data_IF_005706063066
#
_entry.id   IF_005706063066
#
_cell.length_a   1.000
_cell.length_b   1.000
_cell.length_c   1.000
_cell.angle_alpha   90.00
_cell.angle_beta   90.00
_cell.angle_gamma   90.00
#
_symmetry.space_group_name_H-M   'P 1'
#
loop_
_entity.id
_entity.type
_entity.pdbx_description
1 polymer ?
#
# COMPACT_ATOMS: atom_id res chain seq x y z
N UNK A 1 -9.51 -13.30 -22.57
CA UNK A 1 -10.28 -13.60 -21.16
C UNK A 1 -10.44 -12.12 -20.68
N UNK A 2 -11.49 -12.01 -19.61
CA UNK A 2 -11.69 -11.11 -19.10
C UNK A 2 -10.99 -10.71 -17.62
N UNK A 3 -10.69 -9.62 -16.45
CA UNK A 3 -10.44 -9.55 -15.76
C UNK A 3 -10.91 -8.32 -14.81
N UNK A 4 -11.17 -8.79 -13.35
CA UNK A 4 -12.17 -7.79 -12.65
C UNK A 4 -11.14 -7.31 -11.48
N UNK A 5 -10.70 -6.15 -11.50
CA UNK A 5 -10.21 -5.51 -10.16
C UNK A 5 -11.38 -4.86 -9.30
N UNK A 6 -11.43 -5.20 -8.14
CA UNK A 6 -11.83 -4.53 -7.29
C UNK A 6 -11.33 -3.39 -6.32
N UNK A 7 -11.86 -2.20 -6.31
CA UNK A 7 -11.59 -1.16 -5.91
C UNK A 7 -11.59 0.28 -6.85
N UNK A 8 -11.14 1.03 -6.30
CA UNK A 8 -11.18 2.28 -7.16
C UNK A 8 -10.07 3.61 -6.83
N UNK A 9 -9.04 3.09 -6.00
CA UNK A 9 -7.36 4.06 -5.92
C UNK A 9 -6.36 3.65 -6.86
N UNK A 10 -5.69 4.93 -6.69
CA UNK A 10 -4.10 4.82 -7.39
C UNK A 10 -3.34 3.25 -7.65
N UNK A 11 -3.66 2.42 -6.58
CA UNK A 11 -3.04 1.18 -7.04
C UNK A 11 -4.38 0.30 -8.00
N UNK A 12 -5.31 0.45 -7.88
CA UNK A 12 -6.00 -0.51 -8.65
C UNK A 12 -6.35 -0.23 -10.24
N UNK A 13 -6.36 1.84 -10.64
CA UNK A 13 -5.74 2.25 -11.86
C UNK A 13 -4.13 1.33 -12.14
N UNK A 14 -3.71 1.77 -11.39
CA UNK A 14 -2.23 0.60 -12.42
C UNK A 14 -2.35 -0.73 -12.17
N UNK A 15 -2.91 -1.14 -11.40
CA UNK A 15 -3.12 -2.97 -11.59
C UNK A 15 -3.49 -3.06 -13.19
N UNK A 16 -4.45 -2.40 -13.28
CA UNK A 16 -5.90 -2.53 -14.18
C UNK A 16 -4.80 -1.86 -15.23
N UNK A 17 -4.25 -0.63 -15.51
CA UNK A 17 -3.17 -0.81 -16.51
C UNK A 17 -2.40 -1.54 -17.03
N UNK A 18 -1.69 -2.54 -15.81
CA UNK A 18 -0.38 -3.47 -15.78
C UNK A 18 -1.72 -4.37 -16.67
N UNK A 19 -2.62 -4.94 -15.89
CA UNK A 19 -3.42 -5.89 -16.56
C UNK A 19 -4.10 -5.97 -17.97
N UNK A 20 -4.03 -4.58 -18.25
CA UNK A 20 -4.73 -4.11 -19.84
C UNK A 20 -3.40 -4.66 -20.91
N UNK A 21 -2.66 -4.82 -20.40
CA UNK A 21 -1.25 -4.50 -21.54
C UNK A 21 -1.25 -5.90 -22.02
N UNK A 22 -2.08 -7.28 -21.33
CA UNK A 22 -1.47 -8.46 -21.48
C UNK A 22 -2.19 -8.56 -22.81
N UNK A 23 -1.79 -9.15 -23.96
CA UNK A 23 -2.38 -9.19 -24.97
C UNK A 23 -3.80 -10.21 -25.10
N UNK A 24 -3.76 -11.25 -24.23
CA UNK A 24 -4.88 -12.25 -23.72
C UNK A 24 -5.95 -11.88 -23.19
N UNK A 25 -5.34 -10.39 -22.44
CA UNK A 25 -6.49 -9.57 -21.88
C UNK A 25 -7.76 -8.60 -22.90
N UNK A 26 -9.24 -9.02 -22.89
CA UNK A 26 -9.86 -8.58 -23.82
C UNK A 26 -10.41 -7.18 -23.02
N UNK A 27 -10.54 -7.38 -21.64
CA UNK A 27 -11.57 -5.79 -21.04
C UNK A 27 -11.28 -6.42 -19.33
N UNK A 28 -10.85 -5.63 -18.98
CA UNK A 28 -10.24 -5.13 -17.56
C UNK A 28 -11.81 -4.64 -17.11
N UNK A 29 -12.57 -4.78 -16.22
CA UNK A 29 -13.57 -4.41 -15.26
C UNK A 29 -13.04 -3.67 -13.96
N UNK A 30 -13.12 -2.69 -13.63
CA UNK A 30 -13.04 -2.00 -12.29
C UNK A 30 -14.01 -1.84 -11.51
N UNK A 31 -14.06 -2.28 -10.51
CA UNK A 31 -15.21 -2.26 -9.32
C UNK A 31 -15.21 -1.45 -7.93
N UNK A 32 -15.62 -0.12 -8.15
CA UNK A 32 -16.19 0.85 -8.80
C UNK A 32 -15.50 1.79 -9.82
N UNK A 33 -14.19 1.52 -9.61
CA UNK A 33 -13.25 2.10 -10.26
C UNK A 33 -12.98 3.81 -10.27
N UNK A 34 -12.36 4.08 -10.60
CA UNK A 34 -12.44 6.20 -10.85
C UNK A 34 -12.24 6.66 -11.88
N UNK A 35 -12.29 8.15 -12.38
CA UNK A 35 -12.43 8.63 -13.59
C UNK A 35 -11.17 8.34 -14.41
N UNK A 36 -10.11 7.72 -13.58
CA UNK A 36 -8.77 7.54 -14.78
C UNK A 36 -8.94 5.70 -15.61
N UNK A 37 -9.74 4.87 -14.54
CA UNK A 37 -9.86 3.54 -15.09
C UNK A 37 -11.29 3.57 -16.02
N UNK A 38 -12.33 4.41 -15.95
CA UNK A 38 -13.33 5.13 -17.05
C UNK A 38 -12.87 5.16 -18.43
N UNK A 39 -11.47 5.74 -18.36
CA UNK A 39 -11.07 6.17 -19.50
C UNK A 39 -9.71 5.34 -20.09
N UNK A 40 -9.29 4.46 -19.13
CA UNK A 40 -8.24 3.52 -19.75
C UNK A 40 -8.61 2.35 -20.74
N UNK A 41 -7.63 1.76 -21.63
CA UNK A 41 -7.73 1.20 -22.48
C UNK A 41 -7.99 0.36 -22.49
N UNK A 42 -8.85 -0.78 -22.39
CA UNK A 42 -9.84 -2.26 -22.56
C UNK A 42 -10.30 -2.13 -21.45
N UNK A 43 -10.50 -1.00 -20.32
CA UNK A 43 -10.91 -1.04 -18.68
C UNK A 43 -12.61 -0.21 -18.92
N UNK A 44 -13.14 -0.52 -18.34
CA UNK A 44 -14.67 -0.93 -17.85
C UNK A 44 -14.69 -0.67 -16.35
N UNK A 45 -15.49 0.65 -15.70
CA UNK A 45 -15.69 1.08 -14.86
C UNK A 45 -17.39 -0.04 -14.44
N UNK A 46 -17.29 -0.55 -13.08
CA UNK A 46 -18.71 -1.05 -12.93
C UNK A 46 -18.95 -0.89 -11.33
N UNK A 47 -20.18 -0.55 -11.44
CA UNK A 47 -20.93 1.09 -10.33
C UNK A 47 -21.02 -0.49 -9.30
N UNK A 48 -20.44 -1.12 -8.74
CA UNK A 48 -20.38 -2.45 -7.41
C UNK A 48 -19.42 -1.85 -6.67
N UNK A 49 -20.05 -1.72 -5.46
CA UNK A 49 -18.98 -0.97 -3.82
C UNK A 49 -18.55 -2.22 -3.37
N UNK A 50 -17.05 -2.12 -3.13
CA UNK A 50 -15.82 -3.34 -2.57
C UNK A 50 -16.68 -4.14 -1.70
N UNK A 51 -18.16 -3.84 -0.60
CA UNK A 51 -18.57 -4.56 0.38
C UNK A 51 -19.76 -5.18 -0.08
N UNK A 52 -20.52 -5.23 -1.35
CA UNK A 52 -21.32 -5.70 -1.97
C UNK A 52 -20.77 -6.99 -2.17
N UNK A 53 -20.02 -7.76 -1.58
CA UNK A 53 -19.57 -9.50 -1.91
C UNK A 53 -20.16 -10.09 -2.98
N UNK A 54 -21.91 -10.41 -2.53
CA UNK A 54 -22.64 -11.16 -3.43
C UNK A 54 -22.67 -10.73 -4.64
N UNK A 55 -22.68 -9.38 -5.11
CA UNK A 55 -22.96 -8.61 -6.31
C UNK A 55 -21.45 -8.65 -6.73
N UNK A 56 -20.50 -8.59 -6.44
CA UNK A 56 -19.16 -8.72 -6.95
C UNK A 56 -19.15 -10.24 -7.68
N UNK A 57 -19.18 -11.18 -6.68
CA UNK A 57 -19.08 -12.63 -6.93
C UNK A 57 -20.18 -13.21 -8.01
N UNK A 58 -21.41 -12.54 -8.11
CA UNK A 58 -22.65 -12.47 -9.11
C UNK A 58 -22.18 -12.03 -10.63
N UNK A 59 -21.52 -10.75 -10.37
CA UNK A 59 -20.96 -10.37 -11.63
C UNK A 59 -19.57 -10.94 -12.35
N UNK A 60 -18.49 -11.36 -11.32
CA UNK A 60 -18.01 -12.43 -11.43
C UNK A 60 -17.76 -13.48 -12.57
N UNK A 61 -18.92 -14.46 -11.22
CA UNK A 61 -19.18 -15.35 -12.73
C UNK A 61 -19.25 -15.50 -13.91
N UNK A 62 -20.62 -14.51 -14.01
CA UNK A 62 -20.67 -13.86 -15.15
C UNK A 62 -20.07 -13.74 -16.79
N UNK A 63 -18.64 -13.10 -16.35
CA UNK A 63 -18.83 -11.60 -17.11
C UNK A 63 -16.72 -12.08 -17.19
N UNK A 64 -16.04 -12.66 -15.87
CA UNK A 64 -14.63 -12.48 -15.92
C UNK A 64 -13.92 -13.94 -15.42
N UNK A 65 -12.99 -14.22 -16.13
CA UNK A 65 -12.43 -15.79 -15.92
C UNK A 65 -11.23 -15.57 -14.04
N UNK A 66 -10.93 -14.06 -13.83
CA UNK A 66 -9.90 -13.87 -12.84
C UNK A 66 -10.08 -12.21 -12.43
N UNK A 67 -10.18 -12.66 -10.86
CA UNK A 67 -10.55 -11.48 -10.04
C UNK A 67 -9.00 -11.38 -9.06
N UNK A 68 -8.73 -9.83 -8.66
CA UNK A 68 -7.78 -8.90 -8.44
C UNK A 68 -8.03 -8.77 -7.52
N UNK A 69 -7.67 -8.39 -6.30
CA UNK A 69 -8.37 -7.54 -5.28
C UNK A 69 -7.30 -6.85 -4.46
N UNK A 70 -7.92 -5.64 -4.74
CA UNK A 70 -6.95 -4.12 -4.48
C UNK A 70 -6.73 -3.90 -3.03
N UNK A 71 -7.98 -3.15 -2.48
CA UNK A 71 -7.61 -2.53 -1.20
C UNK A 71 -8.38 -3.72 -0.11
N UNK A 72 -8.01 -3.63 1.07
CA UNK A 72 -7.73 -4.06 2.76
C UNK A 72 -9.30 -4.47 2.56
N UNK A 73 -9.97 -3.93 2.89
CA UNK A 73 -11.55 -3.83 3.49
C UNK A 73 -12.02 -5.18 3.05
N UNK A 74 -12.32 -5.03 2.06
CA UNK A 74 -13.25 -6.38 1.00
C UNK A 74 -12.49 -7.44 1.48
N UNK A 75 -11.14 -7.52 1.31
CA UNK A 75 -9.91 -8.45 1.47
C UNK A 75 -10.43 -9.34 3.33
N UNK A 76 -10.79 -8.18 4.20
CA UNK A 76 -10.96 -8.34 5.59
C UNK A 76 -12.29 -9.16 6.05
N UNK A 77 -13.35 -8.52 4.92
CA UNK A 77 -14.82 -9.04 4.85
C UNK A 77 -14.60 -10.33 4.45
N UNK A 78 -13.98 -10.90 3.45
CA UNK A 78 -14.15 -12.31 2.80
C UNK A 78 -14.59 -12.52 1.85
N UNK A 79 -14.21 -11.30 0.91
CA UNK A 79 -14.21 -11.80 -0.95
C UNK A 79 -13.54 -12.68 -1.22
N UNK A 80 -12.47 -13.28 -0.61
CA UNK A 80 -11.39 -13.96 -1.62
C UNK A 80 -12.22 -15.81 -0.99
N UNK A 81 -12.86 -15.73 -0.08
CA UNK A 81 -13.60 -16.86 0.71
C UNK A 81 -15.00 -16.80 -0.07
N UNK A 82 -15.77 -15.59 -0.88
CA UNK A 82 -16.86 -16.43 -1.16
C UNK A 82 -16.19 -16.71 -2.61
N UNK A 83 -15.49 -16.11 -3.35
CA UNK A 83 -15.07 -16.22 -4.66
C UNK A 83 -15.17 -17.68 -4.62
N UNK A 84 -14.40 -17.98 -3.71
CA UNK A 84 -13.15 -19.27 -3.79
C UNK A 84 -14.06 -20.78 -3.46
N UNK A 85 -15.46 -20.12 -2.12
CA UNK A 85 -16.33 -21.29 -2.19
C UNK A 85 -17.73 -21.38 -3.39
N UNK A 86 -17.37 -20.39 -4.58
CA UNK A 86 -18.24 -20.39 -5.60
C UNK A 86 -17.53 -21.31 -6.98
N UNK A 87 -15.98 -21.11 -7.16
CA UNK A 87 -15.13 -21.29 -7.63
C UNK A 87 -14.29 -20.73 -8.57
N UNK A 88 -14.88 -19.47 -7.93
CA UNK A 88 -13.69 -17.95 -8.84
C UNK A 88 -12.41 -18.10 -8.65
N UNK A 89 -11.59 -17.85 -9.43
CA UNK A 89 -10.33 -17.49 -9.59
C UNK A 89 -10.30 -15.93 -8.91
N UNK A 90 -10.16 -16.04 -7.63
CA UNK A 90 -9.47 -14.75 -6.97
C UNK A 90 -8.21 -14.84 -5.96
N UNK A 91 -7.58 -13.56 -6.73
CA UNK A 91 -5.99 -13.45 -6.46
C UNK A 91 -6.16 -12.62 -4.65
N UNK A 92 -6.25 -12.72 -4.19
CA UNK A 92 -5.90 -12.36 -2.83
C UNK A 92 -6.11 -13.04 -0.96
N UNK A 93 -5.65 -12.80 0.02
CA UNK A 93 -5.93 -13.81 1.28
C UNK A 93 -7.17 -13.93 1.57
N UNK A 94 -7.35 -14.96 1.57
CA UNK A 94 -8.69 -14.90 2.86
C UNK A 94 -8.91 -14.09 3.98
N UNK A 95 -10.23 -14.25 4.78
CA UNK A 95 -10.59 -13.49 5.88
C UNK A 95 -9.31 -13.49 6.88
N UNK A 96 -9.47 -14.93 7.16
CA UNK A 96 -8.18 -15.64 8.29
C UNK A 96 -6.70 -15.31 7.84
N UNK A 97 -6.24 -15.27 6.72
CA UNK A 97 -5.25 -14.59 6.04
C UNK A 97 -5.32 -13.33 6.43
N UNK A 98 -5.92 -12.42 5.74
CA UNK A 98 -6.04 -10.74 5.83
C UNK A 98 -6.28 -10.01 7.71
N UNK A 99 -5.95 -10.74 8.64
CA UNK A 99 -5.91 -10.75 9.99
C UNK A 99 -4.38 -10.13 9.95
N UNK A 100 -3.61 -10.02 9.33
CA UNK A 100 -2.39 -9.51 8.94
C UNK A 100 -2.15 -8.23 8.80
N UNK A 101 -3.12 -7.48 8.13
CA UNK A 101 -3.95 -5.91 8.67
C UNK A 101 -4.89 -5.41 9.03
N UNK A 102 -5.89 -6.82 9.08
CA UNK A 102 -7.03 -6.40 9.72
C UNK A 102 -7.17 -6.58 11.38
N UNK A 103 -5.65 -6.61 11.73
CA UNK A 103 -6.20 -6.66 13.65
C UNK A 103 -3.97 -6.44 13.59
N UNK A 104 -3.67 -5.05 14.43
CA UNK A 104 -2.07 -4.90 14.81
C UNK A 104 -2.01 -6.03 16.11
N UNK A 105 -2.77 -6.48 16.73
CA UNK A 105 -2.92 -7.42 18.15
C UNK A 105 -2.27 -8.28 17.62
N UNK A 106 -3.42 -9.05 16.33
CA UNK A 106 -2.81 -10.28 16.24
C UNK A 106 -1.95 -10.26 15.63
N UNK A 107 -1.48 -9.93 14.87
CA UNK A 107 -0.08 -9.42 14.07
C UNK A 107 1.21 -9.47 14.91
N UNK A 108 1.27 -8.73 16.18
CA UNK A 108 2.28 -8.78 16.92
C UNK A 108 2.27 -10.01 17.79
N UNK A 109 0.86 -10.20 18.05
CA UNK A 109 1.29 -11.89 18.94
C UNK A 109 1.76 -12.80 17.96
N UNK A 110 1.49 -12.85 16.19
CA UNK A 110 1.93 -13.54 15.48
C UNK A 110 3.27 -13.63 15.53
N UNK A 111 3.78 -12.27 15.75
CA UNK A 111 5.27 -12.28 15.27
C UNK A 111 6.00 -12.36 16.14
N UNK A 112 5.43 -12.11 17.48
CA UNK A 112 6.44 -13.16 18.64
C UNK A 112 6.02 -14.27 18.91
N UNK A 113 5.09 -15.18 18.41
CA UNK A 113 5.05 -17.02 18.36
C UNK A 113 6.18 -17.02 17.76
N UNK A 114 6.30 -16.78 16.51
CA UNK A 114 7.07 -17.34 15.57
C UNK A 114 8.77 -16.78 15.40
N UNK A 115 8.54 -16.24 16.10
CA UNK A 115 10.01 -15.47 16.44
C UNK A 115 10.62 -14.63 15.04
N UNK A 116 9.73 -13.77 14.61
CA UNK A 116 10.08 -12.84 13.32
C UNK A 116 9.77 -11.01 13.94
N UNK A 117 11.16 -10.77 13.80
CA UNK A 117 11.81 -9.73 14.29
C UNK A 117 11.01 -8.52 13.97
N UNK A 118 10.49 -7.52 15.35
CA UNK A 118 9.19 -6.52 15.45
C UNK A 118 10.11 -5.57 16.42
N UNK A 119 9.53 -4.85 16.82
CA UNK A 119 9.34 -3.57 18.06
C UNK A 119 8.75 -4.60 19.15
N UNK A 120 9.34 -4.13 20.55
CA UNK A 120 8.93 -5.00 21.52
C UNK A 120 7.40 -4.20 21.76
N UNK A 121 6.34 -4.61 21.98
CA UNK A 121 5.24 -4.11 22.33
C UNK A 121 4.37 -4.94 23.41
N UNK A 122 2.74 -4.22 23.57
CA UNK A 122 2.14 -5.00 24.78
C UNK A 122 1.31 -4.27 24.27
N UNK A 123 -0.49 -5.03 24.00
CA UNK A 123 -1.65 -4.56 24.54
C UNK A 123 -2.10 -4.02 25.17
N UNK A 124 -3.58 -3.40 24.97
CA UNK A 124 -4.30 -2.56 26.41
C UNK A 124 -5.41 -2.87 25.59
N UNK A 125 -6.57 -2.95 26.73
CA UNK A 125 -7.91 -2.42 26.73
C UNK A 125 -8.23 -1.24 27.42
N UNK A 126 -7.17 -1.10 28.72
CA UNK A 126 -7.89 -0.17 29.62
C UNK A 126 -6.64 0.86 29.54
N UNK A 127 -6.72 2.16 30.30
CA UNK A 127 -6.02 3.27 30.21
C UNK A 127 -5.21 3.48 30.59
N UNK A 128 -5.34 3.14 32.33
CA UNK A 128 -4.69 3.12 33.44
C UNK A 128 -3.36 1.96 33.56
N UNK A 129 -3.76 0.53 33.05
CA UNK A 129 -2.52 -0.02 32.50
C UNK A 129 -1.77 0.47 31.82
N UNK A 130 -2.06 0.71 30.68
CA UNK A 130 -1.32 1.51 29.33
C UNK A 130 -0.50 3.01 29.54
N UNK A 131 -1.12 3.80 30.50
CA UNK A 131 -0.41 4.69 31.03
C UNK A 131 0.65 4.31 32.12
N UNK A 132 0.48 3.53 32.83
CA UNK A 132 1.34 2.82 33.99
C UNK A 132 2.65 2.07 32.82
N UNK A 133 2.32 1.25 31.59
CA UNK A 133 3.70 0.96 31.31
C UNK A 133 4.09 2.17 30.04
N UNK A 134 3.45 3.01 29.82
CA UNK A 134 4.11 4.64 28.88
C UNK A 134 5.41 4.94 30.09
N UNK A 135 5.15 5.02 31.42
CA UNK A 135 5.60 5.81 32.44
C UNK A 135 6.96 4.52 32.77
N UNK A 136 6.33 3.57 32.68
CA UNK A 136 8.23 2.56 32.71
C UNK A 136 9.06 2.79 30.88
N UNK A 137 8.09 2.73 30.13
CA UNK A 137 9.18 3.01 29.16
C UNK A 137 9.61 4.03 28.97
N UNK A 138 9.17 5.19 28.85
CA UNK A 138 9.24 6.58 28.64
C UNK A 138 8.97 7.10 27.01
N UNK A 139 9.65 7.75 26.64
CA UNK A 139 9.74 8.37 25.13
C UNK A 139 11.07 8.94 24.05
N UNK A 140 11.18 8.56 23.46
CA UNK A 140 9.54 8.20 21.97
C UNK A 140 9.47 6.75 22.05
N UNK A 141 8.27 6.98 21.34
CA UNK A 141 7.22 5.39 21.75
C UNK A 141 6.17 5.73 21.06
N UNK A 142 6.15 4.49 20.39
CA UNK A 142 4.79 4.34 19.33
C UNK A 142 3.19 3.96 19.86
N UNK A 143 1.97 4.16 19.67
CA UNK A 143 0.86 4.41 19.94
C UNK A 143 0.11 3.95 18.80
N UNK A 144 -0.91 2.70 18.52
CA UNK A 144 -0.95 2.14 17.20
C UNK A 144 -3.23 1.56 17.87
N UNK A 145 -4.11 1.99 17.31
CA UNK A 145 -5.50 2.05 17.29
C UNK A 145 -4.64 0.35 16.74
N UNK A 146 -6.19 -0.43 17.35
CA UNK A 146 -6.46 -1.98 16.56
C UNK A 146 -6.92 -1.53 15.83
N UNK A 147 -6.64 -2.50 14.33
CA UNK A 147 -7.52 -2.56 13.23
C UNK A 147 -7.37 -1.73 12.21
N UNK A 148 -8.14 -1.39 10.98
CA UNK A 148 -8.19 -0.31 10.15
C UNK A 148 -8.48 0.38 10.24
N UNK A 149 -8.00 1.26 10.36
CA UNK A 149 -7.46 2.78 10.54
C UNK A 149 -7.21 3.97 9.71
N UNK A 150 -7.33 3.08 8.11
CA UNK A 150 -6.04 4.48 6.96
C UNK A 150 -5.13 4.56 7.50
N UNK A 151 -3.97 3.55 7.67
CA UNK A 151 -2.65 4.45 8.22
C UNK A 151 -2.89 6.23 9.77
N UNK A 152 -4.27 6.67 10.17
CA UNK A 152 -4.05 7.56 11.02
C UNK A 152 -4.06 7.25 12.37
N UNK A 153 -4.29 5.84 12.39
CA UNK A 153 -4.38 5.39 14.04
C UNK A 153 -3.21 5.10 14.59
N UNK A 154 -2.03 5.47 14.11
CA UNK A 154 -0.49 5.19 14.18
C UNK A 154 -0.19 7.25 15.02
N UNK A 155 0.54 6.94 16.28
CA UNK A 155 0.71 8.12 16.48
C UNK A 155 1.91 7.73 17.09
N UNK A 156 3.44 8.55 16.61
CA UNK A 156 4.77 8.04 17.10
C UNK A 156 4.76 9.65 18.12
N UNK A 157 4.65 9.32 19.61
CA UNK A 157 4.94 10.41 20.27
C UNK A 157 6.46 10.98 21.12
N UNK A 158 6.87 11.54 20.64
CA UNK A 158 8.15 12.06 21.29
C UNK A 158 7.99 12.64 22.49
N UNK A 159 7.07 12.77 22.92
CA UNK A 159 7.12 13.04 24.54
C UNK A 159 6.59 12.35 25.22
N UNK A 160 6.20 11.87 26.42
CA UNK A 160 5.61 11.42 27.52
C UNK A 160 4.00 11.92 27.56
N UNK A 161 3.73 12.97 27.41
CA UNK A 161 2.78 13.75 27.20
C UNK A 161 1.85 13.72 26.13
N UNK A 162 2.59 13.53 24.85
CA UNK A 162 1.52 13.16 23.87
C UNK A 162 1.36 11.90 24.04
N UNK A 163 1.94 11.01 23.90
CA UNK A 163 2.00 9.41 24.64
C UNK A 163 0.48 8.71 25.27
N UNK A 164 1.01 9.61 26.35
CA UNK A 164 -0.08 9.84 27.21
C UNK A 164 -1.95 9.84 27.04
N UNK A 165 -1.76 11.53 25.90
CA UNK A 165 -2.86 12.10 25.44
C UNK A 165 -3.42 11.27 24.42
N UNK A 166 -2.64 10.26 23.37
CA UNK A 166 -3.04 9.73 22.37
C UNK A 166 -3.61 8.39 22.52
N UNK A 167 -2.87 7.17 23.90
CA UNK A 167 -3.57 6.41 24.68
C UNK A 167 -5.06 6.97 25.53
N UNK A 168 -5.21 8.10 25.95
CA UNK A 168 -6.66 8.31 26.14
C UNK A 168 -7.43 8.89 25.23
N UNK A 169 -7.21 9.24 24.39
CA UNK A 169 -7.97 9.79 23.15
C UNK A 169 -8.20 8.08 22.54
N UNK A 170 -7.54 7.18 22.21
CA UNK A 170 -7.96 5.60 21.43
C UNK A 170 -8.97 5.27 22.39
N UNK A 171 -8.47 5.06 23.53
CA UNK A 171 -9.49 4.20 24.20
C UNK A 171 -10.62 4.67 25.08
N UNK A 172 -10.77 5.95 25.05
CA UNK A 172 -11.94 6.17 25.49
C UNK A 172 -12.70 6.55 24.08
N UNK A 173 -12.91 5.70 23.48
CA UNK A 173 -13.31 5.43 21.84
C UNK A 173 -13.82 6.91 21.28
N UNK A 174 -12.86 7.68 21.05
CA UNK A 174 -13.35 8.84 20.56
C UNK A 174 -12.94 8.81 19.26
N UNK A 175 -11.68 8.70 18.66
CA UNK A 175 -10.91 8.61 17.68
C UNK A 175 -11.23 7.98 17.11
N UNK A 176 -11.42 6.60 17.05
CA UNK A 176 -11.39 5.33 16.16
C UNK A 176 -12.49 4.48 16.04
N UNK A 177 -13.73 4.98 16.86
CA UNK A 177 -14.52 3.77 17.26
C UNK A 177 -14.22 2.65 17.43
N UNK A 178 -14.73 1.54 17.18
CA UNK A 178 -14.64 0.00 17.29
C UNK A 178 -12.74 -0.13 17.79
N UNK A 179 -12.06 0.45 16.22
CA UNK A 179 -10.81 0.15 15.86
C UNK A 179 -9.61 1.07 17.46
N UNK A 180 -10.46 1.27 18.02
CA UNK A 180 -10.00 2.15 19.52
C UNK A 180 -10.05 1.29 20.93
N UNK A 181 -10.79 0.40 20.49
CA UNK A 181 -11.47 -0.32 21.56
C UNK A 181 -9.62 -1.13 22.36
N UNK A 182 -8.59 -1.00 21.48
CA UNK A 182 -7.35 -1.82 21.72
C UNK A 182 -6.89 -1.08 21.79
N UNK A 183 -5.66 -0.52 22.40
CA UNK A 183 -3.86 0.06 21.54
C UNK A 183 -3.07 -0.75 21.61
N UNK A 184 -1.89 -0.79 20.91
CA UNK A 184 -1.40 -1.42 20.69
C UNK A 184 0.02 -0.34 20.62
N UNK A 185 1.01 -0.93 21.86
CA UNK A 185 1.95 0.27 22.38
C UNK A 185 3.78 -0.33 21.71
N UNK A 186 4.55 0.40 21.28
CA UNK A 186 5.29 -0.63 20.62
C UNK A 186 6.73 0.73 21.16
N UNK A 187 7.89 -0.31 21.14
CA UNK A 187 9.41 0.52 20.98
C UNK A 187 9.33 1.53 19.97
N UNK A 188 9.95 2.76 20.25
CA UNK A 188 10.36 3.57 18.52
C UNK A 188 11.18 2.81 17.97
N UNK A 189 11.07 2.30 16.64
CA UNK A 189 12.16 2.08 16.02
C UNK A 189 13.16 3.21 14.94
N UNK A 190 14.75 3.18 15.33
CA UNK A 190 15.44 4.01 14.73
C UNK A 190 15.67 3.28 13.33
N UNK A 191 15.70 4.32 11.93
CA UNK A 191 16.46 3.49 10.81
C UNK A 191 15.52 4.02 9.75
N UNK A 192 15.56 3.30 8.49
CA UNK A 192 15.40 3.77 7.10
C UNK A 192 13.87 3.23 6.96
N UNK A 193 12.82 3.46 7.34
CA UNK A 193 11.64 2.75 6.24
C UNK A 193 11.35 1.96 4.80
N UNK A 194 11.43 0.83 4.87
CA UNK A 194 11.26 0.12 3.39
C UNK A 194 9.52 -0.49 3.07
N UNK A 195 9.22 -1.12 2.02
CA UNK A 195 8.02 -1.53 1.66
C UNK A 195 8.91 -3.01 0.69
N UNK A 196 8.50 -4.03 1.03
CA UNK A 196 9.10 -5.32 0.96
C UNK A 196 7.96 -6.10 0.29
N UNK A 197 7.31 -6.53 -0.96
CA UNK A 197 6.06 -6.55 -1.63
C UNK A 197 6.33 -7.96 -1.82
N UNK A 198 6.17 -9.14 -1.77
CA UNK A 198 6.04 -10.29 -2.17
C UNK A 198 4.71 -10.70 -2.48
N UNK A 199 4.50 -11.78 -3.97
CA UNK A 199 3.33 -12.74 -4.25
C UNK A 199 3.57 -13.86 -3.75
N UNK A 200 2.67 -14.34 -3.32
CA UNK A 200 2.84 -15.50 -1.99
C UNK A 200 1.50 -16.25 -2.44
N UNK A 201 1.59 -17.96 -3.11
CA UNK A 201 1.11 -18.83 -3.69
C UNK A 201 0.42 -19.94 -2.24
N UNK A 202 0.58 -19.56 -1.00
CA UNK A 202 0.71 -20.36 -0.01
C UNK A 202 1.70 -21.20 0.31
N UNK A 203 2.75 -21.45 -0.33
CA UNK A 203 3.95 -22.33 0.07
C UNK A 203 5.11 -21.61 -1.15
N UNK A 204 5.00 -20.82 -2.09
CA UNK A 204 5.91 -20.33 -2.91
C UNK A 204 5.85 -18.73 -2.55
N UNK A 205 7.27 -18.02 -3.14
CA UNK A 205 7.30 -16.94 -2.38
C UNK A 205 7.97 -16.08 -4.17
N UNK A 206 7.03 -14.89 -4.50
CA UNK A 206 7.92 -14.44 -5.62
C UNK A 206 7.97 -13.15 -5.01
N UNK A 207 9.34 -12.39 -5.22
CA UNK A 207 9.76 -11.33 -4.57
C UNK A 207 9.29 -10.18 -5.64
N UNK A 208 8.71 -9.31 -5.43
CA UNK A 208 8.31 -7.60 -6.45
C UNK A 208 9.50 -7.01 -6.05
N UNK A 209 9.76 -5.91 -7.07
CA UNK A 209 10.39 -4.84 -6.96
C UNK A 209 10.12 -4.13 -5.51
N UNK A 210 11.11 -3.93 -4.65
CA UNK A 210 11.32 -2.76 -3.50
C UNK A 210 10.82 -1.53 -4.05
N UNK A 211 10.05 -0.97 -3.01
CA UNK A 211 9.91 0.53 -2.85
C UNK A 211 10.06 1.08 -1.12
N UNK A 212 10.42 2.42 -1.70
CA UNK A 212 10.57 3.33 -0.56
C UNK A 212 9.08 4.54 -0.72
N UNK A 213 8.15 4.21 0.48
CA UNK A 213 7.14 5.60 0.43
C UNK A 213 7.72 6.79 1.45
N UNK A 214 6.94 8.08 1.24
CA UNK A 214 6.88 9.22 2.01
C UNK A 214 5.92 9.70 2.97
N UNK A 215 5.09 9.16 4.21
CA UNK A 215 4.41 9.17 4.75
C UNK A 215 3.80 9.99 5.68
N UNK A 216 5.01 11.05 5.58
CA UNK A 216 4.28 12.89 5.87
C UNK A 216 3.87 13.52 4.83
N UNK A 217 2.72 14.50 5.48
CA UNK A 217 2.10 15.55 4.63
C UNK A 217 3.43 16.27 3.74
N UNK A 218 4.09 16.77 4.69
CA UNK A 218 5.28 18.06 4.23
C UNK A 218 6.63 17.63 4.09
N UNK A 219 7.13 18.33 3.19
CA UNK A 219 8.32 18.42 3.10
C UNK A 219 9.44 18.44 4.28
N UNK A 220 10.49 17.74 3.90
CA UNK A 220 11.23 17.04 5.25
C UNK A 220 11.02 16.53 5.91
N UNK A 221 9.82 15.51 5.77
CA UNK A 221 8.99 14.84 6.68
C UNK A 221 8.23 15.08 8.07
N UNK A 222 7.65 16.63 7.65
CA UNK A 222 6.86 17.33 8.38
C UNK A 222 5.45 16.86 8.24
N UNK A 223 4.88 17.19 9.55
CA UNK A 223 3.27 17.23 9.89
C UNK A 223 2.66 15.82 10.04
N UNK A 224 1.77 15.49 9.79
CA UNK A 224 0.94 14.37 10.00
C UNK A 224 1.32 13.25 9.08
N UNK A 225 1.15 12.11 9.59
CA UNK A 225 0.99 10.64 8.75
C UNK A 225 -0.58 10.48 7.72
N UNK A 226 0.02 10.39 6.37
CA UNK A 226 -0.58 10.11 5.44
C UNK A 226 -0.66 8.63 5.29
N UNK A 227 -1.89 8.48 4.16
CA UNK A 227 -1.72 7.49 3.38
C UNK A 227 -0.16 7.19 2.36
N UNK A 228 0.67 8.35 2.03
CA UNK A 228 1.75 8.53 1.20
C UNK A 228 1.22 9.31 0.08
N UNK A 229 2.50 9.94 -0.05
CA UNK A 229 2.56 11.49 -0.57
C UNK A 229 3.45 11.10 -1.87
N UNK A 230 3.94 10.09 -2.16
CA UNK A 230 5.03 9.22 -2.99
C UNK A 230 5.68 8.36 -2.94
N UNK A 231 6.05 7.65 -3.74
CA UNK A 231 6.56 6.55 -3.53
C UNK A 231 8.29 6.56 -4.57
N UNK A 232 8.77 5.15 -4.31
CA UNK A 232 10.10 5.09 -5.95
C UNK A 232 10.47 3.80 -5.98
N UNK A 233 10.44 3.46 -6.47
CA UNK A 233 11.42 1.90 -6.65
C UNK A 233 12.81 1.49 -7.64
N UNK A 234 13.23 1.12 -7.05
CA UNK A 234 13.81 0.10 -5.97
C UNK A 234 13.95 1.11 -4.78
N UNK A 235 14.16 0.45 -3.63
CA UNK A 235 14.13 0.72 -2.59
C UNK A 235 16.00 0.31 -2.15
N UNK A 236 17.33 1.46 -2.29
CA UNK A 236 18.15 1.29 -2.14
C UNK A 236 19.06 1.44 -0.88
N UNK A 237 18.20 1.12 -0.11
CA UNK A 237 18.49 0.62 1.32
C UNK A 237 18.06 -1.14 1.47
N UNK A 238 17.77 -1.80 0.71
CA UNK A 238 17.46 -3.13 0.60
C UNK A 238 18.36 -3.65 -0.21
N UNK A 239 19.50 -3.51 0.12
CA UNK A 239 20.71 -3.82 -0.65
C UNK A 239 20.38 -5.87 -0.83
N UNK A 240 21.26 -6.72 -1.50
CA UNK A 240 21.40 -8.01 -1.99
C UNK A 240 21.35 -8.46 -0.71
N UNK A 241 21.90 -8.03 0.69
CA UNK A 241 22.30 -8.76 1.55
C UNK A 241 20.88 -8.49 2.59
N UNK A 242 20.24 -7.14 2.76
CA UNK A 242 19.14 -6.86 3.51
C UNK A 242 17.85 -7.93 2.77
N UNK A 243 17.88 -7.82 1.54
CA UNK A 243 16.82 -8.71 1.01
C UNK A 243 16.75 -10.20 1.55
N UNK A 244 18.09 -10.93 1.38
CA UNK A 244 18.23 -11.93 2.03
C UNK A 244 17.31 -11.97 3.31
N UNK A 245 18.16 -11.52 4.42
CA UNK A 245 17.80 -11.63 5.71
C UNK A 245 16.05 -11.20 5.83
N UNK A 246 15.66 -10.16 4.52
CA UNK A 246 13.83 -10.16 5.11
C UNK A 246 13.61 -11.58 4.77
N UNK A 247 13.86 -12.02 3.23
CA UNK A 247 13.37 -13.35 3.38
C UNK A 247 13.84 -14.40 4.36
N UNK A 248 14.62 -14.42 4.55
CA UNK A 248 14.77 -15.72 5.26
C UNK A 248 14.52 -15.13 7.25
N UNK A 249 14.11 -14.21 7.48
CA UNK A 249 13.92 -13.73 8.77
C UNK A 249 11.83 -13.02 9.02
N UNK A 250 11.82 -12.93 7.97
CA UNK A 250 10.68 -11.75 7.76
C UNK A 250 9.31 -12.70 7.06
N UNK A 251 10.12 -13.10 5.69
CA UNK A 251 8.86 -13.40 4.22
C UNK A 251 8.61 -15.07 4.88
N UNK A 252 9.55 -15.80 5.04
CA UNK A 252 9.28 -17.16 4.46
C UNK A 252 8.63 -17.86 6.15
N UNK A 253 9.14 -16.97 7.58
CA UNK A 253 8.67 -17.16 8.62
C UNK A 253 7.43 -16.81 8.63
N UNK A 254 6.28 -16.23 7.85
CA UNK A 254 5.16 -15.40 8.31
C UNK A 254 4.34 -16.72 7.11
N UNK A 255 4.76 -16.93 6.14
CA UNK A 255 4.14 -17.41 5.27
C UNK A 255 3.55 -19.34 5.41
N UNK A 256 5.26 -19.33 6.50
CA UNK A 256 4.97 -20.65 7.13
C UNK A 256 4.35 -20.64 8.31
N UNK A 257 4.10 -19.84 9.19
CA UNK A 257 3.61 -19.46 10.46
C UNK A 257 1.80 -19.16 9.83
N UNK A 258 1.65 -18.48 9.12
CA UNK A 258 0.30 -18.73 8.80
C UNK A 258 -0.11 -19.85 8.06
N UNK A 259 0.32 -20.87 7.53
CA UNK A 259 -0.05 -22.64 7.27
C UNK A 259 -0.25 -23.05 8.24
N UNK A 260 0.46 -22.95 9.10
CA UNK A 260 0.76 -23.55 10.63
C UNK A 260 -0.50 -23.38 11.07
N UNK A 261 -0.81 -22.25 11.28
CA UNK A 261 -1.99 -21.47 11.97
C UNK A 261 -3.41 -21.69 11.59
N UNK A 262 -3.37 -22.65 10.58
CA UNK A 262 -4.36 -23.10 9.92
C UNK A 262 -4.59 -21.73 8.63
N UNK A 263 -4.00 -20.79 8.56
CA UNK A 263 -4.31 -19.57 7.77
C UNK A 263 -3.25 -19.32 6.49
N UNK A 264 -3.73 -20.58 5.34
CA UNK A 264 -2.53 -20.26 4.23
C UNK A 264 -2.88 -18.92 3.55
N UNK A 265 -1.08 -18.21 3.24
CA UNK A 265 -1.76 -16.93 2.95
C UNK A 265 -1.31 -17.01 1.07
N UNK A 266 -2.53 -16.41 0.14
CA UNK A 266 -2.55 -16.38 -1.15
C UNK A 266 -2.71 -15.04 -1.35
N UNK A 267 -2.05 -14.16 -2.18
CA UNK A 267 -2.09 -12.79 -2.44
C UNK A 267 -0.64 -12.27 -2.57
N UNK A 268 -0.75 -10.51 -2.80
CA UNK A 268 0.36 -9.81 -2.42
C UNK A 268 0.73 -10.03 -0.79
N UNK A 269 1.75 -9.92 -0.54
CA UNK A 269 1.87 -9.76 1.28
C UNK A 269 3.35 -8.85 1.30
N UNK A 270 2.48 -7.42 1.68
CA UNK A 270 3.59 -6.75 1.97
C UNK A 270 4.07 -6.35 3.24
N UNK A 271 5.44 -6.36 3.80
CA UNK A 271 6.34 -5.98 5.02
C UNK A 271 6.70 -4.96 4.87
N UNK A 272 5.95 -4.10 5.45
CA UNK A 272 6.62 -2.28 6.02
C UNK A 272 8.08 -2.24 7.22
N UNK A 273 9.02 -1.92 6.63
CA UNK A 273 10.15 -2.74 7.57
C UNK A 273 10.60 -1.47 7.82
N UNK A 274 11.21 -1.54 9.11
CA UNK A 274 12.33 -0.61 9.50
C UNK A 274 13.80 -1.51 9.81
N UNK A 275 14.41 -1.17 8.28
CA UNK A 275 16.01 -1.03 8.04
C UNK A 275 17.15 -0.34 9.23
N UNK A 276 17.82 -0.73 9.99
CA UNK A 276 18.44 -0.13 10.94
C UNK A 276 19.48 -0.02 10.20
N UNK A 277 20.64 0.42 11.13
CA UNK A 277 22.18 1.35 10.22
C UNK A 277 23.61 -0.05 10.30
N UNK A 278 22.58 -0.92 10.66
CA UNK A 278 23.78 -2.76 10.10
C UNK A 278 22.95 -3.76 9.19
N UNK A 279 21.70 -3.00 9.02
CA UNK A 279 20.82 -3.87 7.75
C UNK A 279 20.05 -4.54 8.56
N UNK A 280 19.64 -4.76 9.64
CA UNK A 280 18.70 -6.08 10.51
C UNK A 280 17.40 -5.08 10.05
N UNK A 281 16.70 -6.13 9.67
CA UNK A 281 14.98 -5.60 9.35
C UNK A 281 13.96 -5.94 10.64
N UNK A 282 13.43 -4.79 10.99
CA UNK A 282 12.09 -5.06 11.71
C UNK A 282 11.19 -4.98 11.26
N UNK A 283 9.85 -5.59 11.19
CA UNK A 283 8.76 -5.31 10.90
C UNK A 283 7.89 -4.15 11.89
N UNK A 284 7.32 -3.38 10.95
CA UNK A 284 6.63 -2.21 11.43
C UNK A 284 4.80 -2.79 11.48
N UNK A 285 4.44 -3.52 10.45
CA UNK A 285 3.65 -3.86 9.79
C UNK A 285 3.45 -4.32 8.79
N UNK A 286 2.45 -5.35 8.90
CA UNK A 286 1.66 -6.03 7.24
C UNK A 286 1.17 -5.56 6.41
N UNK A 287 0.73 -5.61 5.26
CA UNK A 287 -0.84 -4.75 4.41
C UNK A 287 -0.74 -6.35 3.50
N UNK A 288 -2.21 -7.00 3.55
CA UNK A 288 -2.68 -8.30 3.33
C UNK A 288 -2.82 -7.77 1.57
N UNK A 289 -2.42 -7.05 1.09
CA UNK A 289 -2.47 -6.30 -0.75
C UNK A 289 -0.87 -5.35 -0.86
N UNK A 290 -1.26 -5.45 -2.10
CA UNK A 290 -0.08 -4.38 -2.55
C UNK A 290 0.07 -2.50 -2.16
N UNK A 291 1.03 -2.11 -2.00
CA UNK A 291 0.49 -0.65 -1.20
C UNK A 291 0.59 0.35 -1.80
N UNK A 292 0.21 1.28 -1.43
CA UNK A 292 -0.60 2.41 -2.34
C UNK A 292 0.30 3.88 -1.51
N UNK A 293 0.82 4.43 -2.13
CA UNK A 293 1.16 4.80 -3.91
C UNK A 293 2.20 3.97 -4.01
N UNK A 294 2.85 2.37 -3.48
CA UNK A 294 3.81 1.95 -4.09
C UNK A 294 3.68 1.39 -5.58
N UNK A 295 2.70 0.84 -5.35
CA UNK A 295 2.15 -0.11 -7.10
C UNK A 295 2.11 0.69 -8.03
N UNK A 296 2.28 1.98 -8.18
CA UNK A 296 1.94 3.12 -9.59
C UNK A 296 3.82 2.82 -9.37
N UNK A 297 4.38 3.12 -8.68
CA UNK A 297 6.07 3.32 -9.63
C UNK A 297 6.56 1.52 -9.98
N UNK A 298 6.66 0.72 -9.28
CA UNK A 298 6.25 -0.76 -8.82
C UNK A 298 5.87 -1.23 -10.18
N UNK A 299 4.69 -1.24 -11.31
CA UNK A 299 3.68 -1.38 -11.86
C UNK A 299 4.51 -0.85 -13.38
N UNK A 300 4.71 0.25 -13.41
CA UNK A 300 5.87 1.15 -14.23
C UNK A 300 7.08 -0.34 -14.14
N UNK A 301 7.72 -0.17 -13.40
CA UNK A 301 8.89 -0.95 -13.94
C UNK A 301 8.72 -2.65 -14.37
N UNK A 302 7.37 -2.87 -14.00
CA UNK A 302 7.37 -4.57 -14.38
C UNK A 302 7.13 -4.99 -15.84
N UNK A 303 7.98 -5.42 -16.40
CA UNK A 303 7.93 -6.14 -17.49
C UNK A 303 7.11 -7.60 -17.84
N UNK A 304 7.01 -8.16 -17.14
CA UNK A 304 6.26 -9.42 -17.16
C UNK A 304 4.44 -9.08 -17.32
N UNK A 305 3.89 -9.86 -17.68
CA UNK A 305 2.71 -9.85 -17.27
C UNK A 305 2.26 -9.82 -16.32
N UNK A 306 1.61 -9.41 -15.78
CA UNK A 306 0.64 -9.39 -14.19
C UNK A 306 -0.19 -10.42 -14.34
N UNK A 307 -0.81 -10.80 -15.50
CA UNK A 307 -1.71 -11.69 -15.28
C UNK A 307 -1.31 -13.15 -14.95
N UNK A 308 -0.20 -13.68 -16.02
CA UNK A 308 0.60 -14.86 -15.68
C UNK A 308 1.15 -15.20 -14.40
N UNK A 309 1.27 -14.00 -13.97
CA UNK A 309 2.31 -14.01 -12.67
C UNK A 309 1.10 -13.85 -11.82
N UNK A 310 0.22 -14.24 -11.65
CA UNK A 310 -1.21 -14.08 -10.50
C UNK A 310 -2.06 -15.01 -11.12
N UNK A 311 -1.84 -15.80 -12.39
CA UNK A 311 -2.21 -17.70 -12.90
C UNK A 311 -0.80 -18.26 -12.01
N UNK A 312 0.11 -17.98 -12.01
CA UNK A 312 0.84 -18.93 -11.49
C UNK A 312 0.86 -19.22 -10.13
N UNK A 313 0.36 -17.67 -9.51
CA UNK A 313 0.22 -18.43 -7.88
C UNK A 313 -1.26 -18.36 -7.81
N UNK A 314 -2.21 -18.39 -8.12
CA UNK A 314 -3.47 -19.24 -8.05
C UNK A 314 -2.95 -21.21 -8.69
N UNK A 315 -2.22 -21.40 -9.45
CA UNK A 315 -1.98 -22.83 -9.76
C UNK A 315 -0.55 -23.25 -8.72
N UNK A 316 -0.07 -22.43 -7.69
CA UNK A 316 0.94 -23.13 -6.78
C UNK A 316 2.12 -23.04 -7.34
N UNK A 317 2.44 -22.49 -8.46
CA UNK A 317 3.01 -22.76 -9.23
C UNK A 317 4.45 -21.20 -9.70
N UNK A 318 4.50 -20.50 -8.48
CA UNK A 318 5.44 -19.32 -8.48
C UNK A 318 6.99 -19.16 -8.25
N UNK A 319 7.41 -20.73 -8.14
CA UNK A 319 8.77 -21.31 -8.12
C UNK A 319 9.04 -21.56 -9.48
N UNK A 320 8.18 -21.21 -10.66
CA UNK A 320 8.08 -21.99 -12.00
C UNK A 320 8.55 -20.15 -12.71
N UNK A 321 8.06 -19.41 -12.16
CA UNK A 321 7.88 -18.12 -12.87
C UNK A 321 8.96 -16.98 -12.19
N UNK A 322 9.49 -16.08 -12.92
CA UNK A 322 10.03 -15.08 -12.80
C UNK A 322 9.70 -13.84 -13.23
N UNK A 323 9.80 -12.35 -12.51
CA UNK A 323 9.30 -11.51 -12.61
C UNK A 323 10.32 -10.60 -13.35
N UNK A 324 10.40 -10.11 -14.42
CA UNK A 324 10.92 -9.16 -15.17
C UNK A 324 11.15 -7.84 -14.90
N UNK A 325 12.23 -7.09 -14.98
CA UNK A 325 12.03 -5.53 -14.54
C UNK A 325 12.80 -4.85 -15.25
N UNK A 326 12.50 -3.03 -15.44
CA UNK A 326 13.07 -2.39 -15.87
C UNK A 326 14.41 -2.04 -14.70
N UNK A 327 15.95 -1.59 -15.52
CA UNK A 327 16.72 -1.40 -14.59
C UNK A 327 16.32 -0.02 -14.10
N UNK A 328 15.73 0.51 -14.37
CA UNK A 328 15.90 2.05 -14.59
C UNK A 328 14.85 2.25 -13.42
N UNK A 329 14.95 3.08 -12.07
CA UNK A 329 13.99 3.90 -11.04
C UNK A 329 13.28 4.39 -11.47
N UNK A 330 11.88 4.00 -10.90
CA UNK A 330 10.61 4.52 -11.16
C UNK A 330 10.20 5.85 -9.48
N UNK A 331 9.95 6.98 -10.46
CA UNK A 331 9.08 7.68 -8.90
C UNK A 331 7.53 8.16 -9.31
N UNK A 332 6.82 7.82 -8.47
CA UNK A 332 5.42 8.76 -7.93
C UNK A 332 4.93 9.52 -7.51
N UNK A 333 4.80 10.63 -7.07
CA UNK A 333 4.57 12.11 -6.87
C UNK A 333 2.97 12.20 -6.31
N UNK A 334 2.36 11.77 -5.71
CA UNK A 334 0.75 12.16 -5.53
C UNK A 334 0.49 13.59 -4.96
N UNK A 335 -0.47 14.13 -6.18
CA UNK A 335 -1.32 15.06 -5.95
C UNK A 335 -2.17 14.97 -4.64
N UNK A 336 -2.17 15.82 -4.02
CA UNK A 336 -3.48 15.85 -3.13
C UNK A 336 -4.35 16.84 -2.80
N UNK A 337 -5.62 16.73 -2.81
CA UNK A 337 -6.88 18.03 -1.98
C UNK A 337 -6.01 18.62 -1.14
N UNK A 338 -6.34 20.00 -0.86
CA UNK A 338 -5.98 21.00 0.07
C UNK A 338 -6.71 20.78 1.47
N UNK A 339 -5.87 20.51 2.18
CA UNK A 339 -6.74 20.11 3.62
C UNK A 339 -6.22 18.82 3.83
N UNK A 340 -5.79 17.83 3.20
CA UNK A 340 -5.66 16.38 3.55
C UNK A 340 -4.29 16.16 4.04
N UNK A 341 -4.34 15.65 5.15
CA UNK A 341 -5.10 14.35 5.67
C UNK A 341 -6.47 14.76 6.37
N UNK A 342 -7.00 16.09 6.72
CA UNK A 342 -8.34 16.60 7.33
C UNK A 342 -9.10 16.58 6.47
N UNK A 343 -9.99 17.57 6.65
CA UNK A 343 -10.92 17.58 5.83
C UNK A 343 -10.65 18.70 4.37
N UNK A 344 -11.35 17.79 3.13
CA UNK A 344 -11.17 18.95 1.92
C UNK A 344 -12.32 18.77 0.89
N UNK A 345 -11.95 19.47 0.03
CA UNK A 345 -13.04 19.88 -0.85
C UNK A 345 -13.06 18.71 -1.78
N UNK A 346 -14.35 18.36 -2.70
CA UNK A 346 -14.59 17.74 -3.65
C UNK A 346 -15.12 18.23 -4.29
N UNK A 347 -15.42 17.67 -5.87
CA UNK A 347 -15.40 17.72 -7.16
C UNK A 347 -15.27 19.30 -7.80
N UNK A 348 -13.86 19.25 -7.26
CA UNK A 348 -13.11 20.62 -7.82
C UNK A 348 -12.77 20.01 -9.19
N UNK A 349 -12.59 20.29 -10.21
CA UNK A 349 -12.43 20.22 -11.76
C UNK A 349 -10.67 20.25 -11.72
N UNK A 350 -10.32 19.09 -12.44
CA UNK A 350 -9.03 19.16 -12.75
C UNK A 350 -8.41 19.19 -13.60
N UNK A 351 -7.22 20.24 -14.49
CA UNK A 351 -6.75 21.05 -14.96
C UNK A 351 -5.87 20.18 -15.68
N UNK A 352 -4.96 20.31 -17.10
CA UNK A 352 -4.00 19.66 -17.53
C UNK A 352 -3.53 18.61 -17.46
N UNK A 353 -4.79 17.51 -17.32
CA UNK A 353 -4.48 16.02 -17.70
C UNK A 353 -4.06 15.62 -19.08
N UNK A 354 -4.11 16.05 -20.31
CA UNK A 354 -3.84 16.28 -21.52
C UNK A 354 -2.74 16.43 -21.81
N UNK A 355 -2.27 17.46 -21.04
CA UNK A 355 -0.78 17.77 -21.11
C UNK A 355 -0.05 17.15 -20.82
N UNK A 356 -0.56 16.54 -19.21
CA UNK A 356 0.58 15.37 -18.56
C UNK A 356 0.66 14.88 -19.68
N UNK A 357 -0.34 13.87 -19.95
CA UNK A 357 -0.69 12.78 -21.16
C UNK A 357 0.24 12.73 -22.42
N UNK A 358 0.52 14.23 -23.05
CA UNK A 358 1.91 14.08 -23.86
C UNK A 358 3.36 14.36 -23.43
N UNK A 359 3.97 14.00 -22.26
CA UNK A 359 4.72 13.81 -21.68
C UNK A 359 4.77 12.37 -21.54
N UNK A 360 6.08 12.51 -21.31
CA UNK A 360 6.91 10.60 -20.75
C UNK A 360 6.78 10.25 -19.96
N UNK A 361 5.57 9.50 -19.25
CA UNK A 361 5.31 8.73 -17.95
C UNK A 361 4.22 8.57 -17.75
N UNK A 362 3.31 8.09 -16.57
CA UNK A 362 1.81 7.89 -16.49
C UNK A 362 0.97 8.84 -15.24
N UNK A 363 0.07 9.28 -15.27
CA UNK A 363 -0.65 9.50 -14.44
C UNK A 363 -1.40 8.65 -14.00
N UNK A 364 -1.49 8.25 -13.37
CA UNK A 364 -2.92 7.43 -12.18
C UNK A 364 -3.67 8.04 -11.25
N UNK A 365 -4.57 7.81 -11.30
CA UNK A 365 -5.91 8.53 -10.96
C UNK A 365 -6.43 7.73 -9.50
N UNK A 366 -6.34 8.34 -8.53
CA UNK A 366 -6.59 7.57 -7.16
C UNK A 366 -8.45 8.38 -6.70
N UNK A 367 -8.30 9.49 -5.72
CA UNK A 367 -9.75 10.13 -5.83
C UNK A 367 -9.77 10.84 -7.01
N UNK A 368 -10.49 10.16 -7.60
CA UNK A 368 -11.34 11.08 -8.81
C UNK A 368 -12.70 10.68 -9.69
N UNK A 369 -13.28 11.42 -9.61
CA UNK A 369 -14.64 11.29 -10.16
C UNK A 369 -14.89 11.53 -11.75
N UNK A 370 -15.48 11.31 -12.56
CA UNK A 370 -16.39 11.40 -14.07
C UNK A 370 -17.56 12.80 -13.67
N UNK A 371 -17.44 13.99 -14.25
CA UNK A 371 -18.98 14.85 -13.80
C UNK A 371 -19.19 16.11 -14.87
N UNK A 372 -20.27 15.54 -15.23
CA UNK A 372 -20.78 16.22 -16.67
C UNK A 372 -19.39 16.16 -17.86
N UNK A 373 -18.42 14.78 -18.10
CA UNK A 373 -17.23 14.54 -18.51
C UNK A 373 -16.23 15.06 -18.81
N UNK A 374 -16.28 15.93 -17.31
CA UNK A 374 -15.11 16.28 -16.95
C UNK A 374 -14.16 15.31 -15.59
N UNK A 375 -13.36 15.42 -15.30
CA UNK A 375 -12.76 14.89 -14.27
C UNK A 375 -12.41 15.82 -13.02
N UNK A 376 -12.96 15.36 -11.84
CA UNK A 376 -12.96 16.22 -10.93
C UNK A 376 -12.66 15.53 -10.00
N UNK A 377 -12.13 16.08 -8.51
CA UNK A 377 -11.89 15.70 -7.40
C UNK A 377 -12.83 14.81 -6.62
N UNK A 378 -12.70 13.78 -5.96
CA UNK A 378 -13.27 12.95 -5.51
C UNK A 378 -12.59 12.73 -4.15
N UNK A 379 -11.59 12.58 -3.53
CA UNK A 379 -10.38 11.64 -2.33
C UNK A 379 -9.50 12.79 -2.11
N UNK A 380 -8.84 12.28 -0.92
CA UNK A 380 -7.82 13.49 -0.33
C UNK A 380 -6.58 12.84 -1.52
N UNK A 381 -6.10 11.93 -1.94
CA UNK A 381 -4.76 11.83 -2.89
C UNK A 381 -5.56 11.29 -4.36
N UNK A 382 -5.53 12.50 -4.91
CA UNK A 382 -6.40 12.30 -6.15
C UNK A 382 -5.55 11.89 -7.25
N UNK A 383 -4.09 12.05 -7.52
CA UNK A 383 -3.71 11.52 -8.44
C UNK A 383 -1.84 10.88 -7.89
N UNK A 384 -1.49 10.16 -8.99
CA UNK A 384 0.41 9.80 -8.95
C UNK A 384 0.34 10.13 -10.16
N UNK A 385 1.45 11.11 -10.08
CA UNK A 385 2.01 11.66 -11.49
C UNK A 385 3.61 10.81 -11.60
N UNK A 386 3.65 10.01 -12.11
CA UNK A 386 4.65 8.54 -12.21
C UNK A 386 5.33 8.58 -13.33
N UNK A 387 7.07 8.35 -13.30
CA UNK A 387 8.31 7.98 -14.42
C UNK A 387 9.26 7.86 -13.80
N UNK A 388 9.92 7.19 -15.18
CA UNK A 388 11.15 6.39 -14.73
C UNK A 388 12.01 7.35 -15.13
N UNK A 389 13.35 7.16 -15.05
CA UNK A 389 14.74 7.83 -15.50
C UNK A 389 16.41 6.40 -15.37
N UNK A 390 16.97 7.31 -15.99
CA UNK A 390 18.21 6.88 -15.48
C UNK A 390 18.85 6.52 -14.62
N UNK A 391 18.20 7.46 -13.40
CA UNK A 391 18.67 7.25 -11.98
C UNK A 391 17.60 8.35 -10.94
N UNK A 392 17.33 7.96 -10.03
CA UNK A 392 16.32 8.08 -8.94
C UNK A 392 16.03 10.15 -9.26
N UNK A 393 17.46 10.33 -9.65
CA UNK A 393 16.84 12.27 -9.78
C UNK A 393 16.44 12.67 -11.20
N UNK A 394 16.52 11.72 -11.98
CA UNK A 394 16.54 11.88 -13.37
C UNK A 394 14.58 11.67 -13.57
N UNK A 395 14.57 10.25 -12.40
CA UNK A 395 12.74 9.61 -12.58
C UNK A 395 12.35 10.95 -11.84
N UNK A 396 12.92 11.57 -11.11
CA UNK A 396 12.20 12.90 -9.84
C UNK A 396 11.41 13.39 -10.60
N UNK A 397 12.88 14.45 -11.39
CA UNK A 397 12.82 15.44 -12.27
C UNK A 397 11.57 14.97 -13.49
N UNK A 398 11.52 13.68 -14.26
CA UNK A 398 10.28 13.38 -14.78
C UNK A 398 8.86 13.71 -14.42
N UNK A 399 8.94 13.12 -13.25
CA UNK A 399 7.57 12.78 -12.70
C UNK A 399 6.87 14.40 -12.18
N UNK A 400 7.97 15.12 -11.20
CA UNK A 400 7.38 16.18 -11.45
C UNK A 400 7.17 17.15 -12.43
N UNK A 401 7.59 17.11 -13.59
CA UNK A 401 7.46 17.65 -15.15
C UNK A 401 5.87 17.66 -14.98
N UNK A 402 5.72 15.88 -15.15
CA UNK A 402 4.14 15.46 -15.39
C UNK A 402 2.96 16.45 -13.81
N UNK A 403 3.64 16.45 -12.96
CA UNK A 403 2.89 16.78 -11.88
C UNK A 403 2.95 18.53 -11.89
N UNK A 404 3.55 19.27 -12.25
CA UNK A 404 3.56 20.66 -12.42
C UNK A 404 2.66 21.00 -13.90
N UNK A 405 2.58 19.86 -14.55
CA UNK A 405 1.40 20.47 -15.80
C UNK A 405 -0.41 19.85 -15.41
N UNK A 406 -0.59 19.60 -14.51
CA UNK A 406 -1.75 19.29 -13.58
C UNK A 406 -2.10 20.38 -12.62
N UNK A 407 -3.15 20.83 -12.12
CA UNK A 407 -3.86 21.79 -11.51
C UNK A 407 -5.15 21.77 -11.12
N UNK A 408 -5.72 22.17 -9.96
CA UNK A 408 -6.83 22.03 -9.41
C UNK A 408 -6.99 22.93 -8.44
N UNK A 409 -7.94 24.20 -7.50
CA UNK A 409 -7.92 24.87 -6.91
C UNK A 409 -7.91 24.09 -5.45
N UNK A 410 -6.57 24.82 -4.87
CA UNK A 410 -5.78 23.72 -3.57
C UNK A 410 -5.22 22.26 -3.86
N UNK A 411 -4.78 22.19 -5.10
CA UNK A 411 -4.06 20.78 -4.93
C UNK A 411 -2.26 21.35 -4.73
N UNK A 412 -1.85 20.28 -4.16
CA UNK A 412 -0.48 20.31 -3.24
C UNK A 412 0.10 18.89 -3.43
N UNK A 413 1.36 19.02 -3.42
CA UNK A 413 2.28 17.50 -3.68
C UNK A 413 3.58 17.92 -2.78
N UNK A 414 4.27 17.19 -2.05
CA UNK A 414 5.49 17.45 -1.68
C UNK A 414 6.64 17.69 -2.74
N UNK A 415 7.73 18.22 -2.53
CA UNK A 415 8.80 18.95 -3.66
C UNK A 415 9.88 17.92 -3.57
N UNK A 416 10.09 17.19 -2.22
CA UNK A 416 11.40 16.23 -1.83
C UNK A 416 11.30 14.75 -2.31
N UNK A 417 10.19 14.68 -2.71
CA UNK A 417 10.19 12.71 -2.92
C UNK A 417 11.40 12.09 -3.31
N UNK A 418 11.63 10.95 -2.81
CA UNK A 418 13.11 10.45 -3.18
C UNK A 418 14.40 10.99 -2.94
N UNK A 419 14.11 12.04 -1.81
CA UNK A 419 15.33 12.81 -1.54
C UNK A 419 16.37 11.73 -1.01
N UNK A 420 16.42 10.73 0.07
CA UNK A 420 17.06 10.21 0.10
C UNK A 420 17.89 9.00 -0.66
N UNK A 421 16.88 9.05 -1.26
CA UNK A 421 17.16 7.89 -2.75
C UNK A 421 18.79 8.86 -3.82
N UNK A 422 18.37 9.94 -3.89
CA UNK A 422 19.15 11.05 -4.67
C UNK A 422 20.60 11.72 -3.71
N UNK A 423 20.23 11.70 -2.68
CA UNK A 423 21.35 11.96 -1.92
C UNK A 423 22.54 10.38 -1.89
N UNK A 424 21.94 9.17 -2.22
CA UNK A 424 22.83 7.99 -2.07
C UNK A 424 23.38 8.03 -3.33
N UNK A 425 22.42 8.14 -4.14
CA UNK A 425 23.50 8.53 -5.66
C UNK A 425 24.72 9.68 -5.95
N UNK A 426 24.48 10.74 -5.27
CA UNK A 426 25.42 11.94 -4.87
C UNK A 426 26.56 11.31 -4.19
N UNK A 427 26.29 10.59 -3.25
CA UNK A 427 27.69 10.04 -2.49
C UNK A 427 27.51 11.20 -1.27
N UNK A 428 26.00 11.37 -0.83
CA UNK A 428 26.21 12.13 0.08
C UNK A 428 25.61 11.63 1.79
N UNK A 429 26.45 12.01 2.58
CA UNK A 429 26.22 10.99 3.71
C UNK A 429 25.25 11.80 4.57
N UNK A 430 24.39 10.99 4.77
CA UNK A 430 22.63 11.03 5.34
C UNK A 430 23.17 11.18 7.02
N UNK A 431 23.53 12.05 7.42
CA UNK A 431 23.33 12.15 9.10
C UNK A 431 22.37 11.96 9.85
#
# INVERSE_FOLDING_TARGET
MNVLIIGSGGREHALAWKVAQDPRVQKVFVAPGNAGTAIEAKCENVAIDVLALEQLADFAEKNVSLTIVGPEVPLVAGVVDLFRSRGLDCFGPTAGAAQLEGSKAFTKDFLARHKIPTADYQNFTEIEPALAYLREKGAPIVIKADGLAAGKGVIVAMTLAEAEDAVRDMLAGNAFGDAGSRVVIEEFLDGEEASFIVMVDGKNVLPMATSQDHKRVGDGDTGPNTGGMGAYSPAPVVTAEVHQRVMDLVIWPTVRGMAEEGNVYTGFLYAGLMIDKAGNPKVIEFNCRFGDPETQPVMLRLQSSLVLLVEAALAQALDKVEAQWDPRPSVGIVLAAGGYPGDYAKGVAIKGLDAAAALEGKVFHAGTALKDGQVVTAGGRVLCATAMGASVDAAQQQAYKLAASIDWEGCFYRKDIGYRAIARERGENQE
#
